data_IF_096562952259
#
_entry.id   IF_096562952259
#
_cell.length_a   1.000
_cell.length_b   1.000
_cell.length_c   1.000
_cell.angle_alpha   90.00
_cell.angle_beta   90.00
_cell.angle_gamma   90.00
#
_symmetry.space_group_name_H-M   'P 1'
#
loop_
_entity.id
_entity.type
_entity.pdbx_description
1 polymer ?
#
# COMPACT_ATOMS: atom_id res chain seq x y z
N UNK A 1 0.24 -3.04 12.14
CA UNK A 1 -0.41 -4.04 12.62
C UNK A 1 -2.04 -3.85 12.55
N UNK A 2 -2.05 -2.33 13.74
CA UNK A 2 -3.36 -1.85 14.23
C UNK A 2 -4.54 -1.14 13.22
N UNK A 3 -3.72 -0.30 12.50
CA UNK A 3 -4.74 0.52 11.87
C UNK A 3 -4.29 0.60 10.48
N UNK A 4 -3.63 -0.16 10.01
CA UNK A 4 -2.95 0.34 8.33
C UNK A 4 -3.17 -1.32 7.69
N UNK A 5 -2.22 -2.01 7.39
CA UNK A 5 -1.98 -3.38 6.76
C UNK A 5 -2.58 -4.53 6.64
N UNK A 6 -2.68 -5.10 8.28
CA UNK A 6 -3.33 -6.03 9.20
C UNK A 6 -4.98 -6.04 8.93
N UNK A 7 -5.55 -5.23 9.31
CA UNK A 7 -6.95 -5.24 9.46
C UNK A 7 -7.06 -4.30 7.78
N UNK A 8 -6.71 -4.02 7.38
CA UNK A 8 -7.53 -3.39 5.75
C UNK A 8 -6.85 -5.21 4.78
N UNK A 9 -6.20 -5.94 4.94
CA UNK A 9 -6.09 -7.09 4.08
C UNK A 9 -7.44 -8.47 5.21
N UNK A 10 -7.24 -8.37 6.29
CA UNK A 10 -8.42 -9.42 6.53
C UNK A 10 -9.49 -8.85 6.02
N UNK A 11 -10.13 -7.58 6.06
CA UNK A 11 -11.12 -6.79 5.40
C UNK A 11 -11.08 -6.74 3.51
N UNK A 12 -10.28 -7.18 3.23
CA UNK A 12 -10.41 -7.21 1.81
C UNK A 12 -10.46 -8.94 1.47
N UNK A 13 -9.94 -9.66 2.27
CA UNK A 13 -9.81 -11.62 1.96
C UNK A 13 -11.35 -11.00 2.30
N UNK A 14 -12.15 -11.20 3.72
CA UNK A 14 -13.53 -11.46 3.82
C UNK A 14 -14.60 -10.78 2.72
N UNK A 15 -13.85 -9.70 1.83
CA UNK A 15 -14.85 -9.42 0.74
C UNK A 15 -15.26 -9.82 -0.28
N UNK A 16 -13.66 -10.24 -0.85
CA UNK A 16 -13.51 -11.15 -1.86
C UNK A 16 -14.17 -12.90 -1.75
N UNK A 17 -14.23 -13.37 -0.27
CA UNK A 17 -15.22 -14.12 -0.42
C UNK A 17 -16.06 -14.35 -0.46
N UNK A 18 -17.28 -13.25 -0.27
CA UNK A 18 -18.47 -13.03 0.35
C UNK A 18 -18.45 -12.23 -1.31
N UNK A 19 -18.20 -12.11 -2.39
CA UNK A 19 -18.51 -11.55 -3.50
C UNK A 19 -18.01 -13.12 -4.76
N UNK A 20 -17.38 -13.53 -4.11
CA UNK A 20 -16.98 -14.82 -4.80
C UNK A 20 -18.36 -15.83 -4.40
N UNK A 21 -18.73 -15.51 -3.14
CA UNK A 21 -19.94 -16.66 -3.25
C UNK A 21 -21.05 -15.95 -4.00
N UNK A 22 -20.99 -15.08 -3.68
CA UNK A 22 -22.52 -14.42 -4.55
C UNK A 22 -22.74 -14.26 -6.27
N UNK A 23 -21.43 -14.67 -6.92
CA UNK A 23 -21.07 -14.38 -8.18
C UNK A 23 -20.65 -15.66 -8.62
N UNK A 24 -19.86 -16.03 -7.92
CA UNK A 24 -19.09 -17.34 -9.14
C UNK A 24 -18.80 -18.66 -8.06
N UNK A 25 -19.97 -18.75 -7.04
CA UNK A 25 -20.00 -20.35 -6.90
C UNK A 25 -20.51 -21.22 -7.86
N UNK A 26 -21.59 -20.56 -8.43
CA UNK A 26 -22.59 -21.41 -9.05
C UNK A 26 -22.02 -21.60 -10.66
N UNK A 27 -21.05 -20.78 -10.92
CA UNK A 27 -20.18 -21.36 -12.07
C UNK A 27 -19.28 -22.23 -11.70
N UNK A 28 -18.65 -22.80 -10.19
CA UNK A 28 -18.12 -23.91 -10.07
C UNK A 28 -18.78 -25.11 -9.72
N UNK A 29 -20.37 -24.71 -10.12
CA UNK A 29 -21.62 -25.88 -9.60
C UNK A 29 -21.25 -25.90 -8.46
N UNK A 30 -21.33 -25.21 -7.62
CA UNK A 30 -21.44 -24.93 -5.58
C UNK A 30 -22.96 -24.08 -6.20
N UNK A 31 -23.62 -24.91 -5.23
CA UNK A 31 -25.26 -24.31 -5.29
C UNK A 31 -25.21 -23.70 -3.43
N UNK A 32 -25.53 -22.52 -3.38
CA UNK A 32 -25.83 -21.94 -2.10
C UNK A 32 -26.99 -20.74 -1.73
N UNK A 33 -27.51 -21.09 -0.60
CA UNK A 33 -28.19 -19.77 -0.65
C UNK A 33 -28.28 -18.21 -0.92
N UNK A 34 -28.10 -16.99 -1.24
CA UNK A 34 -28.07 -16.02 -1.35
C UNK A 34 -27.26 -15.52 -0.17
N UNK A 35 -26.01 -15.34 -0.48
CA UNK A 35 -24.92 -14.85 0.97
C UNK A 35 -25.39 -13.86 1.50
N UNK A 36 -25.89 -13.78 2.58
CA UNK A 36 -26.03 -12.76 3.87
C UNK A 36 -24.77 -11.85 4.29
N UNK A 37 -24.91 -10.49 3.86
CA UNK A 37 -23.55 -9.71 4.77
C UNK A 37 -23.86 -10.15 6.89
N UNK A 38 -23.14 -10.19 7.74
CA UNK A 38 -22.78 -9.98 8.61
C UNK A 38 -21.40 -9.19 8.76
N UNK A 39 -21.62 -7.78 8.39
CA UNK A 39 -20.65 -7.87 9.34
C UNK A 39 -20.14 -7.12 10.22
N UNK A 40 -20.85 -7.18 10.99
CA UNK A 40 -20.46 -6.91 12.93
C UNK A 40 -19.35 -8.51 13.02
N UNK A 41 -19.48 -9.66 12.28
CA UNK A 41 -19.03 -10.50 12.83
C UNK A 41 -17.99 -10.36 12.11
N UNK A 42 -17.77 -9.81 10.43
CA UNK A 42 -16.48 -9.38 9.56
C UNK A 42 -15.61 -8.65 10.57
N UNK A 43 -16.03 -7.25 11.03
CA UNK A 43 -15.20 -6.28 12.16
C UNK A 43 -14.29 -7.34 13.32
N UNK A 44 -15.22 -8.18 13.96
CA UNK A 44 -15.17 -9.26 14.96
C UNK A 44 -13.72 -9.91 13.98
N UNK A 45 -13.82 -10.61 13.27
CA UNK A 45 -12.74 -11.66 12.81
C UNK A 45 -11.61 -10.09 12.34
N UNK A 46 -11.83 -9.40 11.88
CA UNK A 46 -10.56 -8.33 11.64
C UNK A 46 -9.96 -8.05 12.75
N UNK A 47 -10.84 -7.60 13.97
CA UNK A 47 -10.06 -7.60 15.23
C UNK A 47 -9.42 -8.70 16.00
N UNK A 48 -9.84 -9.80 15.83
CA UNK A 48 -9.27 -11.36 16.18
C UNK A 48 -8.27 -11.15 15.17
N UNK A 49 -8.25 -10.95 14.40
CA UNK A 49 -6.56 -11.20 13.60
C UNK A 49 -5.82 -9.74 14.13
N UNK A 50 -5.88 -9.00 14.17
CA UNK A 50 -5.44 -7.69 14.61
C UNK A 50 -4.78 -8.29 15.94
N UNK A 51 -5.57 -8.62 16.67
CA UNK A 51 -5.02 -8.75 18.25
C UNK A 51 -4.26 -10.24 18.13
N UNK A 52 -4.45 -11.21 17.46
CA UNK A 52 -3.70 -12.28 17.48
C UNK A 52 -1.99 -11.72 16.61
N UNK A 53 -1.89 -10.95 16.05
CA UNK A 53 -0.37 -10.08 15.14
C UNK A 53 0.06 -9.55 16.76
N UNK A 54 -0.61 -8.36 17.27
CA UNK A 54 -0.12 -8.20 18.48
C UNK A 54 0.27 -8.81 19.61
N UNK A 55 -0.77 -9.81 19.80
CA UNK A 55 0.20 -10.29 20.69
C UNK A 55 0.75 -11.37 20.41
N UNK A 56 1.13 -11.69 19.33
CA UNK A 56 2.81 -12.33 18.44
C UNK A 56 3.68 -11.47 19.16
N UNK A 57 3.34 -10.49 18.31
CA UNK A 57 5.04 -8.93 18.70
C UNK A 57 5.44 -9.04 20.22
N UNK A 58 4.38 -9.11 21.25
CA UNK A 58 3.93 -9.04 22.16
C UNK A 58 5.20 -10.37 23.37
N UNK A 59 4.46 -11.39 22.68
CA UNK A 59 5.47 -12.62 23.02
C UNK A 59 6.74 -12.28 22.51
N UNK A 60 7.39 -11.97 21.26
CA UNK A 60 8.63 -11.55 20.30
C UNK A 60 9.49 -10.79 21.70
N UNK A 61 8.81 -9.69 22.03
CA UNK A 61 9.67 -8.70 23.08
C UNK A 61 9.96 -9.38 24.37
N UNK A 62 8.90 -10.37 24.85
CA UNK A 62 9.25 -10.96 25.95
C UNK A 62 10.54 -11.84 25.75
N UNK A 63 10.30 -12.67 25.03
CA UNK A 63 10.94 -13.66 24.54
C UNK A 63 12.63 -13.31 24.11
N UNK A 64 12.87 -12.34 23.49
CA UNK A 64 13.99 -11.50 23.39
C UNK A 64 14.54 -10.59 24.26
N UNK A 65 13.81 -10.78 25.54
CA UNK A 65 13.89 -9.84 27.07
C UNK A 65 13.91 -7.97 26.26
N UNK A 66 13.28 -7.63 25.28
CA UNK A 66 13.17 -6.44 25.20
C UNK A 66 12.08 -5.26 26.32
N UNK A 67 12.57 -4.73 26.64
CA UNK A 67 11.44 -4.05 27.51
C UNK A 67 10.91 -3.07 26.53
N UNK A 68 9.31 -2.53 27.16
CA UNK A 68 8.59 -2.12 26.51
C UNK A 68 7.50 -0.99 27.55
N UNK A 69 8.08 0.25 27.05
CA UNK A 69 7.70 1.33 27.67
C UNK A 69 6.13 1.64 27.00
N UNK A 70 4.96 1.56 27.57
CA UNK A 70 3.92 2.01 27.04
C UNK A 70 3.03 3.44 26.82
N UNK A 71 3.40 4.13 26.00
CA UNK A 71 3.20 6.01 26.08
C UNK A 71 3.38 6.68 25.36
N UNK A 72 3.82 7.97 25.41
CA UNK A 72 4.17 8.73 24.26
C UNK A 72 5.76 9.27 24.44
N UNK A 73 6.35 8.96 23.69
CA UNK A 73 8.23 9.11 23.84
C UNK A 73 8.13 10.11 23.46
N UNK A 74 9.12 11.36 24.25
CA UNK A 74 9.44 12.63 23.49
C UNK A 74 11.21 12.75 23.96
N UNK A 75 11.64 13.67 23.37
CA UNK A 75 13.23 13.99 23.94
C UNK A 75 12.95 14.85 24.92
N UNK A 76 14.01 14.96 25.88
CA UNK A 76 14.10 15.90 26.97
C UNK A 76 15.61 16.48 26.32
N UNK A 77 16.54 15.32 26.65
CA UNK A 77 18.06 15.86 25.86
C UNK A 77 18.14 15.09 24.51
N UNK A 78 19.71 14.45 24.20
CA UNK A 78 19.68 13.72 22.80
C UNK A 78 20.33 12.30 23.51
N UNK A 79 20.65 12.01 24.80
CA UNK A 79 20.57 10.92 26.18
C UNK A 79 19.55 10.09 26.63
N UNK A 80 18.67 11.05 26.65
CA UNK A 80 17.20 11.17 27.73
C UNK A 80 15.89 11.23 26.89
N UNK A 81 14.93 10.10 27.29
CA UNK A 81 13.61 10.37 26.86
C UNK A 81 12.79 9.95 27.71
N UNK A 82 11.70 10.87 27.53
CA UNK A 82 10.55 10.96 28.67
C UNK A 82 9.66 9.94 28.10
N UNK A 83 8.81 9.05 28.71
CA UNK A 83 7.98 8.26 28.32
C UNK A 83 6.64 8.75 29.15
N UNK A 84 5.89 9.41 28.66
CA UNK A 84 4.38 9.77 29.47
C UNK A 84 3.14 8.66 28.90
N UNK A 85 2.92 8.08 29.77
CA UNK A 85 1.68 6.80 29.72
C UNK A 85 0.37 7.79 29.67
N UNK A 86 -0.81 6.58 29.33
CA UNK A 86 -2.30 7.07 29.05
C UNK A 86 -3.27 7.89 30.65
N UNK A 87 -2.27 7.48 31.81
CA UNK A 87 -2.85 7.53 33.17
C UNK A 87 -1.41 8.73 33.80
N UNK A 88 -1.07 9.44 32.51
CA UNK A 88 0.06 10.50 32.90
C UNK A 88 1.20 10.52 33.60
N UNK A 89 1.64 9.33 33.99
CA UNK A 89 2.94 8.64 34.54
C UNK A 89 3.90 8.63 33.92
N UNK A 90 4.75 9.66 34.23
CA UNK A 90 6.15 9.53 33.51
C UNK A 90 7.58 8.97 33.99
N UNK A 91 8.05 8.54 32.58
CA UNK A 91 9.10 7.56 32.67
C UNK A 91 10.38 8.42 32.47
N UNK A 92 11.22 8.16 33.08
CA UNK A 92 12.99 8.97 32.30
C UNK A 92 13.43 7.64 31.93
N UNK A 93 14.07 7.50 30.66
CA UNK A 93 15.04 6.55 30.04
C UNK A 93 15.96 7.20 29.72
N UNK A 94 17.37 7.00 30.45
CA UNK A 94 18.77 7.14 29.63
C UNK A 94 19.41 5.85 28.93
N UNK A 95 20.03 6.60 27.27
CA UNK A 95 20.29 5.70 26.14
C UNK A 95 21.25 6.31 25.33
N UNK A 96 22.34 5.70 25.10
CA UNK A 96 23.39 5.84 24.11
C UNK A 96 22.94 6.36 22.86
N UNK A 97 21.79 5.21 22.31
CA UNK A 97 21.20 5.44 20.79
C UNK A 97 19.70 5.31 20.91
N UNK A 98 19.17 6.32 19.57
CA UNK A 98 17.93 6.30 19.54
C UNK A 98 17.57 6.08 18.34
N UNK A 99 16.43 5.37 18.14
CA UNK A 99 15.56 4.98 16.42
C UNK A 99 14.94 5.54 16.98
N UNK A 100 14.52 6.55 16.14
CA UNK A 100 12.80 7.35 16.02
C UNK A 100 12.14 6.57 15.00
N UNK A 101 11.44 5.65 15.27
CA UNK A 101 10.23 4.94 14.43
C UNK A 101 8.73 4.96 14.50
N UNK A 102 8.49 6.22 14.86
CA UNK A 102 7.10 6.76 15.19
C UNK A 102 5.75 7.00 13.48
N UNK A 103 6.56 6.19 12.26
CA UNK A 103 5.41 6.21 11.70
C UNK A 103 4.91 7.55 10.80
N UNK A 104 4.00 7.36 10.39
CA UNK A 104 2.75 8.07 9.76
C UNK A 104 1.13 8.19 10.02
N UNK A 105 0.61 9.21 9.67
CA UNK A 105 -0.66 9.26 9.96
C UNK A 105 -1.71 10.32 8.74
N UNK A 106 -2.64 9.67 8.45
CA UNK A 106 -3.52 10.37 7.49
C UNK A 106 -3.50 11.91 7.83
N UNK A 107 -3.18 12.43 6.22
CA UNK A 107 -3.35 13.57 5.99
C UNK A 107 -4.78 13.83 5.81
N UNK A 108 -5.62 15.11 6.03
CA UNK A 108 -6.82 15.38 5.97
C UNK A 108 -6.38 16.58 5.19
N UNK A 109 -7.77 16.74 4.58
CA UNK A 109 -7.87 18.18 3.60
C UNK A 109 -7.82 19.52 4.45
N UNK A 110 -7.04 20.43 3.74
CA UNK A 110 -6.67 21.56 4.76
C UNK A 110 -8.06 22.83 4.83
N UNK A 111 -9.09 22.39 4.79
CA UNK A 111 -10.45 22.94 5.02
C UNK A 111 -11.33 21.92 5.29
N UNK A 112 -11.14 20.96 5.45
CA UNK A 112 -12.07 20.17 5.75
C UNK A 112 -11.46 18.73 6.93
N UNK A 113 -11.20 18.88 8.15
CA UNK A 113 -10.59 18.23 8.72
C UNK A 113 -11.90 16.82 9.40
N UNK A 114 -10.34 15.78 10.00
CA UNK A 114 -11.28 14.27 10.14
C UNK A 114 -12.76 14.52 11.20
N UNK A 115 -13.72 14.40 10.84
CA UNK A 115 -14.60 14.59 12.42
C UNK A 115 -14.92 13.03 13.02
N UNK A 116 -14.39 12.29 12.33
CA UNK A 116 -14.29 11.06 12.51
C UNK A 116 -15.90 10.29 13.27
N UNK A 117 -16.72 10.72 12.45
CA UNK A 117 -17.93 10.44 11.97
C UNK A 117 -18.65 9.96 10.93
N UNK A 118 -18.70 10.76 10.09
CA UNK A 118 -18.63 11.26 8.47
C UNK A 118 -18.00 11.36 7.30
N UNK A 119 -16.27 12.36 7.74
CA UNK A 119 -15.77 12.47 7.29
C UNK A 119 -14.28 11.71 7.63
N UNK A 120 -13.95 10.74 7.05
CA UNK A 120 -13.58 10.08 8.11
C UNK A 120 -12.06 9.61 7.88
N UNK A 121 -10.65 9.10 8.07
CA UNK A 121 -9.59 8.49 7.42
C UNK A 121 -10.14 7.01 7.53
N UNK A 122 -8.91 6.45 6.90
CA UNK A 122 -8.77 4.59 6.68
C UNK A 122 -8.98 3.91 8.07
N UNK A 123 -8.53 4.66 9.03
CA UNK A 123 -8.40 4.45 10.15
C UNK A 123 -10.09 4.06 11.04
N UNK A 124 -11.02 5.20 10.93
CA UNK A 124 -12.39 4.68 11.33
C UNK A 124 -13.03 4.07 9.95
N UNK A 125 -12.41 3.90 8.70
CA UNK A 125 -13.13 3.21 8.08
C UNK A 125 -12.82 2.03 8.28
N UNK A 126 -11.72 0.89 8.55
CA UNK A 126 -12.10 0.21 8.87
C UNK A 126 -12.89 -0.36 10.13
N UNK A 127 -13.36 0.30 10.43
CA UNK A 127 -14.27 0.40 11.89
C UNK A 127 -15.50 0.81 11.63
N UNK A 128 -15.82 0.87 10.57
CA UNK A 128 -17.00 1.01 10.39
C UNK A 128 -18.42 0.28 10.80
N UNK A 129 -19.35 0.75 11.51
CA UNK A 129 -20.51 -0.37 12.31
C UNK A 129 -21.78 -0.55 11.29
N UNK A 130 -21.45 -0.08 10.20
CA UNK A 130 -22.67 -0.25 9.48
C UNK A 130 -22.24 0.00 7.97
N UNK A 131 -22.87 -0.69 6.77
CA UNK A 131 -22.20 -1.00 5.61
C UNK A 131 -22.88 0.62 4.90
N UNK A 132 -21.94 1.67 4.39
CA UNK A 132 -22.44 3.14 3.79
C UNK A 132 -23.47 2.26 2.59
N UNK A 133 -24.62 3.09 2.45
CA UNK A 133 -25.26 3.33 1.30
C UNK A 133 -24.38 3.67 -0.27
N UNK A 134 -23.63 4.79 -0.06
CA UNK A 134 -22.85 5.55 -0.57
C UNK A 134 -21.92 6.16 -0.05
N UNK A 135 -20.81 5.23 -0.04
CA UNK A 135 -18.96 6.01 0.26
C UNK A 135 -18.29 6.31 -0.69
N UNK A 136 -17.84 7.85 -0.65
CA UNK A 136 -17.38 8.66 -1.26
C UNK A 136 -15.63 8.74 -0.64
N UNK A 137 -14.79 8.43 -2.21
CA UNK A 137 -13.62 7.99 -1.42
C UNK A 137 -13.03 9.13 -2.26
N UNK A 138 -11.84 9.99 -1.23
CA UNK A 138 -11.16 11.26 -2.32
C UNK A 138 -9.65 10.76 -2.24
N UNK A 139 -9.16 10.39 -2.92
CA UNK A 139 -8.18 9.73 -3.39
C UNK A 139 -7.81 8.61 -4.07
N UNK A 140 -7.24 8.64 -5.47
CA UNK A 140 -7.28 7.12 -5.86
C UNK A 140 -5.55 6.79 -5.87
N UNK A 141 -5.33 6.89 -4.48
CA UNK A 141 -3.79 5.86 -4.18
C UNK A 141 -4.30 4.92 -3.66
N UNK A 142 -3.38 3.89 -2.91
CA UNK A 142 -3.46 2.72 -2.68
C UNK A 142 -4.44 2.22 -1.34
N UNK A 143 -4.76 3.34 -0.59
CA UNK A 143 -5.30 3.42 0.42
C UNK A 143 -6.76 3.50 0.08
N UNK A 144 -6.98 4.43 -0.76
CA UNK A 144 -8.74 4.60 -0.95
C UNK A 144 -8.78 3.26 -2.46
N UNK A 145 -8.49 3.09 -3.25
CA UNK A 145 -8.72 1.94 -3.64
C UNK A 145 -8.88 0.98 -3.11
N UNK A 146 -8.16 0.47 -2.12
CA UNK A 146 -8.55 -1.29 -0.72
C UNK A 146 -9.46 -1.12 -0.76
N UNK A 147 -9.84 0.34 0.28
CA UNK A 147 -11.05 0.03 0.90
C UNK A 147 -12.57 0.67 0.24
N UNK A 148 -11.98 1.35 -0.60
CA UNK A 148 -13.28 1.23 -2.13
C UNK A 148 -13.65 0.38 -2.51
N UNK A 149 -12.78 -0.56 -2.32
CA UNK A 149 -13.08 -1.91 -3.07
C UNK A 149 -13.96 -2.73 -2.30
N UNK A 150 -13.47 -2.83 -0.54
CA UNK A 150 -14.07 -3.47 -0.05
C UNK A 150 -15.25 -3.56 0.17
N UNK A 151 -15.50 -2.06 0.57
CA UNK A 151 -16.99 -1.51 0.48
C UNK A 151 -18.14 -2.01 -0.98
N UNK A 152 -17.49 -1.14 -1.63
CA UNK A 152 -17.79 -2.05 -3.11
C UNK A 152 -18.52 -3.48 -3.32
N UNK A 153 -17.61 -4.23 -3.20
CA UNK A 153 -17.72 -5.96 -3.35
C UNK A 153 -18.81 -6.16 -1.52
N UNK A 154 -19.00 -5.13 -0.88
CA UNK A 154 -20.21 -5.55 0.25
C UNK A 154 -21.11 -4.88 -0.28
N UNK A 155 -21.34 -4.16 -1.43
CA UNK A 155 -22.70 -3.82 -1.93
C UNK A 155 -23.22 -2.35 -1.91
N UNK A 156 -21.65 -2.10 -1.04
CA UNK A 156 -22.31 -0.01 -0.96
C UNK A 156 -21.74 0.60 -2.69
N UNK A 157 -22.32 1.55 -3.14
CA UNK A 157 -22.23 2.28 -3.78
C UNK A 157 -20.58 3.09 -3.37
N UNK A 158 -19.84 2.83 -4.51
CA UNK A 158 -18.61 4.09 -4.41
C UNK A 158 -18.44 4.58 -6.01
N UNK A 159 -17.86 6.19 -4.88
CA UNK A 159 -17.75 7.02 -6.01
C UNK A 159 -16.23 7.34 -5.44
N UNK A 160 -15.11 7.44 -6.55
CA UNK A 160 -13.62 7.89 -6.75
C UNK A 160 -13.36 9.46 -6.80
N UNK A 161 -13.37 10.22 -6.24
CA UNK A 161 -12.72 11.52 -6.74
C UNK A 161 -11.18 11.80 -6.65
N UNK A 162 -10.47 11.86 -7.99
CA UNK A 162 -8.68 11.63 -7.49
C UNK A 162 -8.93 13.25 -8.42
N UNK A 163 -7.61 14.08 -7.90
CA UNK A 163 -7.02 15.20 -8.42
C UNK A 163 -6.23 15.11 -9.60
N UNK A 164 -5.75 13.60 -9.68
CA UNK A 164 -4.61 13.21 -11.40
C UNK A 164 -5.68 12.69 -12.02
N UNK A 165 -5.39 12.20 -12.96
CA UNK A 165 -5.81 11.94 -14.44
C UNK A 165 -5.59 10.25 -14.87
N UNK A 166 -5.32 9.38 -13.27
CA UNK A 166 -4.64 7.84 -13.49
C UNK A 166 -4.71 7.69 -11.70
N UNK A 167 -5.19 6.58 -11.66
CA UNK A 167 -5.46 5.64 -10.50
C UNK A 167 -4.27 5.36 -9.75
N UNK A 168 -3.66 5.01 -8.58
CA UNK A 168 -2.61 4.44 -7.91
C UNK A 168 -1.23 5.18 -8.51
N UNK A 169 -0.70 6.81 -8.83
CA UNK A 169 0.22 7.05 -9.58
C UNK A 169 1.66 6.84 -9.27
N UNK A 170 2.14 6.23 -8.23
CA UNK A 170 3.38 6.19 -7.64
C UNK A 170 3.77 4.49 -8.34
N UNK A 171 2.76 3.76 -9.41
CA UNK A 171 3.05 2.69 -10.11
C UNK A 171 3.02 2.72 -11.18
N UNK A 172 3.46 2.29 -12.12
CA UNK A 172 3.62 2.42 -13.50
C UNK A 172 2.08 2.46 -14.47
N UNK A 173 2.07 3.11 -15.13
CA UNK A 173 0.78 3.96 -15.94
C UNK A 173 -0.37 2.86 -16.49
N UNK A 174 0.53 1.27 -17.12
CA UNK A 174 -0.20 0.58 -17.59
C UNK A 174 -0.68 -0.25 -16.30
N UNK A 175 -0.48 0.00 -15.20
CA UNK A 175 -0.93 -1.09 -13.62
C UNK A 175 -2.42 -0.02 -13.22
N UNK A 176 -2.05 0.95 -13.34
CA UNK A 176 -3.28 2.39 -12.87
C UNK A 176 -3.84 2.34 -14.01
N UNK A 177 -4.32 2.22 -15.50
CA UNK A 177 -5.28 1.99 -16.24
C UNK A 177 -5.88 1.30 -16.31
N UNK A 178 -5.56 -0.30 -16.20
CA UNK A 178 -5.61 -2.02 -16.12
C UNK A 178 -6.42 -1.82 -14.49
N UNK A 179 -6.04 -0.99 -13.71
CA UNK A 179 -7.01 -1.46 -12.08
C UNK A 179 -8.01 -0.27 -12.41
N UNK A 180 -8.44 0.69 -13.37
CA UNK A 180 -9.42 1.46 -13.36
C UNK A 180 -10.65 0.80 -14.52
N UNK A 181 -10.38 -0.03 -15.19
CA UNK A 181 -10.95 -0.76 -16.36
C UNK A 181 -11.61 -1.92 -15.18
N UNK A 182 -10.98 -2.39 -14.38
CA UNK A 182 -11.18 -3.88 -13.57
C UNK A 182 -11.69 -3.21 -12.47
N UNK A 183 -11.68 -1.94 -12.07
CA UNK A 183 -12.90 -1.92 -10.97
C UNK A 183 -13.69 -1.16 -11.06
N UNK A 184 -13.97 -0.37 -12.40
CA UNK A 184 -15.45 -0.12 -13.13
C UNK A 184 -15.94 -1.17 -13.02
N UNK A 185 -15.55 -2.64 -13.37
CA UNK A 185 -16.95 -3.66 -13.58
C UNK A 185 -17.24 -4.15 -11.84
N UNK A 186 -16.68 -3.55 -11.20
CA UNK A 186 -16.97 -3.89 -9.54
C UNK A 186 -18.19 -2.45 -9.23
N UNK A 187 -18.58 -1.82 -9.97
CA UNK A 187 -19.76 -0.78 -10.20
C UNK A 187 -19.24 0.54 -9.41
N UNK A 188 -17.68 0.86 -9.55
CA UNK A 188 -17.04 1.83 -8.59
C UNK A 188 -16.80 2.84 -9.85
N UNK A 189 -17.34 3.82 -9.56
CA UNK A 189 -17.77 5.09 -10.56
C UNK A 189 -16.42 6.07 -10.06
N UNK A 190 -16.19 7.09 -10.93
CA UNK A 190 -14.68 7.74 -10.61
C UNK A 190 -14.93 9.00 -11.46
N UNK A 191 -14.65 9.81 -11.14
CA UNK A 191 -13.85 11.43 -11.54
C UNK A 191 -12.53 11.67 -11.37
N UNK A 192 -11.86 11.30 -12.30
CA UNK A 192 -10.10 11.67 -12.37
C UNK A 192 -10.29 13.21 -12.51
N UNK A 193 -9.02 13.43 -12.77
CA UNK A 193 -8.66 14.98 -13.41
C UNK A 193 -9.53 16.10 -12.26
N UNK A 194 -9.95 15.80 -11.16
CA UNK A 194 -10.95 16.44 -10.25
C UNK A 194 -10.48 17.17 -8.68
N UNK A 195 -10.50 18.56 -8.48
CA UNK A 195 -9.70 18.86 -7.42
C UNK A 195 -11.22 19.15 -6.43
N UNK A 196 -11.11 18.73 -5.58
CA UNK A 196 -12.09 18.43 -4.28
C UNK A 196 -11.90 19.86 -3.80
N UNK A 197 -12.90 20.69 -3.98
CA UNK A 197 -13.15 22.42 -3.54
C UNK A 197 -13.99 22.73 -2.36
N UNK A 198 -14.58 21.60 -1.63
CA UNK A 198 -15.63 21.77 -0.39
C UNK A 198 -15.96 20.38 -0.33
N UNK A 199 -15.78 20.18 1.59
CA UNK A 199 -16.78 18.70 1.95
C UNK A 199 -17.02 19.22 2.99
N UNK A 200 -18.01 19.12 3.29
CA UNK A 200 -19.40 19.54 4.76
C UNK A 200 -19.95 18.04 5.19
N UNK A 201 -19.86 18.41 6.39
CA UNK A 201 -21.12 17.23 6.87
C UNK A 201 -22.40 17.29 7.09
N UNK A 202 -23.37 17.05 6.64
CA UNK A 202 -24.78 17.66 7.30
C UNK A 202 -25.38 16.67 8.06
N UNK A 203 -24.91 16.35 9.00
CA UNK A 203 -25.28 15.17 10.01
C UNK A 203 -25.47 13.87 9.24
N UNK A 204 -26.20 13.48 8.59
CA UNK A 204 -26.94 12.20 7.86
C UNK A 204 -25.98 11.97 6.41
N UNK A 205 -25.95 13.63 5.67
CA UNK A 205 -24.85 13.28 4.88
C UNK A 205 -23.87 14.13 4.44
N UNK A 206 -23.15 13.52 3.65
CA UNK A 206 -22.02 14.35 3.47
C UNK A 206 -22.16 14.90 1.90
N UNK A 207 -21.56 16.46 2.11
CA UNK A 207 -22.08 16.85 0.56
C UNK A 207 -20.27 17.47 0.14
N UNK A 208 -19.75 16.91 -1.46
CA UNK A 208 -18.58 16.88 -2.01
C UNK A 208 -18.53 18.17 -2.98
N UNK A 209 -18.15 19.11 -3.40
CA UNK A 209 -18.07 19.90 -4.28
C UNK A 209 -16.43 19.60 -5.30
N UNK A 210 -16.49 19.17 -6.09
CA UNK A 210 -15.37 19.13 -6.73
C UNK A 210 -14.98 19.57 -8.20
N UNK A 211 -13.97 20.40 -8.82
CA UNK A 211 -14.26 20.61 -9.79
C UNK A 211 -13.06 20.42 -10.79
N UNK A 212 -13.35 19.96 -12.18
CA UNK A 212 -12.65 19.29 -13.05
C UNK A 212 -11.73 20.59 -13.93
N UNK A 213 -10.32 20.27 -14.80
CA UNK A 213 -9.24 20.67 -15.31
C UNK A 213 -10.30 22.03 -15.94
N UNK A 214 -11.50 21.57 -16.94
CA UNK A 214 -12.57 22.21 -17.31
C UNK A 214 -13.06 23.35 -16.82
N UNK A 215 -12.93 23.28 -15.50
CA UNK A 215 -13.79 24.20 -14.82
C UNK A 215 -15.29 23.94 -13.83
N UNK A 216 -15.52 22.66 -15.10
CA UNK A 216 -16.29 22.15 -14.65
C UNK A 216 -16.72 21.76 -12.88
N UNK A 217 -18.14 21.72 -12.49
CA UNK A 217 -17.75 21.67 -11.15
C UNK A 217 -19.24 20.41 -10.85
N UNK A 218 -18.78 19.73 -10.04
CA UNK A 218 -19.79 18.53 -9.59
C UNK A 218 -20.10 18.61 -7.97
N UNK A 219 -21.24 18.24 -7.66
CA UNK A 219 -21.73 17.67 -6.53
C UNK A 219 -21.84 16.70 -6.38
N UNK A 220 -21.39 16.10 -5.06
CA UNK A 220 -21.69 14.37 -4.87
C UNK A 220 -22.51 14.29 -3.42
N UNK A 221 -23.14 13.56 -3.01
CA UNK A 221 -23.80 12.98 -1.88
C UNK A 221 -23.64 12.18 -1.42
N UNK A 222 -23.09 11.03 -0.32
CA UNK A 222 -23.04 10.23 0.51
C UNK A 222 -22.75 10.52 1.86
N UNK A 223 -23.43 9.24 2.24
CA UNK A 223 -23.22 8.54 3.76
C UNK A 223 -21.76 9.22 4.64
N UNK A 224 -20.55 8.34 3.90
CA UNK A 224 -19.56 8.70 4.01
C UNK A 224 -18.69 9.53 3.51
N UNK A 225 -17.79 10.27 3.92
CA UNK A 225 -16.36 10.37 2.93
C UNK A 225 -15.03 9.82 3.55
N UNK A 226 -14.91 9.21 3.13
CA UNK A 226 -12.89 8.57 3.09
C UNK A 226 -12.20 9.26 2.30
N UNK A 227 -11.41 10.55 3.14
CA UNK A 227 -10.33 11.11 2.79
C UNK A 227 -8.90 10.67 3.14
N UNK A 228 -8.39 10.07 1.83
CA UNK A 228 -6.98 9.46 1.53
C UNK A 228 -6.06 9.80 0.52
N UNK A 229 -5.90 11.40 0.49
CA UNK A 229 -5.46 11.78 -0.32
C UNK A 229 -3.59 11.46 0.30
N UNK A 230 -3.37 10.54 0.94
CA UNK A 230 -2.02 10.61 1.49
C UNK A 230 -1.28 10.66 3.10
N UNK A 231 -0.19 10.09 3.11
CA UNK A 231 -0.20 10.21 5.01
C UNK A 231 1.22 10.98 4.89
N UNK A 232 1.04 11.68 6.12
CA UNK A 232 2.31 12.48 6.82
C UNK A 232 3.31 11.85 7.72
N UNK A 233 4.87 12.14 8.23
CA UNK A 233 5.20 11.80 9.19
C UNK A 233 4.47 11.84 10.42
N UNK A 234 4.92 11.24 11.19
CA UNK A 234 4.34 11.39 12.88
C UNK A 234 5.58 11.79 13.50
N UNK A 235 6.00 13.05 13.62
CA UNK A 235 6.70 13.58 14.79
C UNK A 235 6.06 14.56 15.66
N UNK A 236 4.54 14.71 15.32
CA UNK A 236 4.36 15.76 16.63
C UNK A 236 4.56 15.97 17.93
N UNK A 237 4.61 14.73 18.89
CA UNK A 237 4.72 14.60 20.41
C UNK A 237 6.42 14.53 20.51
N UNK A 238 7.23 14.34 19.46
CA UNK A 238 8.71 14.08 19.83
C UNK A 238 9.55 15.37 20.85
N UNK A 239 9.15 16.04 20.35
CA UNK A 239 9.82 17.51 21.16
C UNK A 239 11.80 17.58 20.26
N UNK A 240 11.62 17.68 18.83
CA UNK A 240 12.64 17.57 18.05
C UNK A 240 13.52 18.79 18.14
N UNK A 241 12.99 19.88 18.78
CA UNK A 241 13.77 21.13 18.90
C UNK A 241 14.64 20.95 20.26
N UNK A 242 14.01 20.11 21.01
CA UNK A 242 15.16 19.71 22.56
C UNK A 242 16.89 19.27 21.89
N UNK A 243 16.48 18.58 20.79
CA UNK A 243 17.67 17.68 20.66
C UNK A 243 18.18 18.54 18.98
N UNK A 244 17.74 19.65 18.67
CA UNK A 244 17.91 20.16 17.58
C UNK A 244 17.88 19.73 16.28
N UNK A 245 16.47 19.04 16.15
CA UNK A 245 16.44 18.26 14.73
C UNK A 245 15.36 19.38 14.51
N UNK A 246 15.38 19.35 12.90
CA UNK A 246 14.48 20.34 12.12
C UNK A 246 13.64 19.31 11.21
N UNK A 247 12.52 19.17 10.79
CA UNK A 247 12.10 18.75 9.84
C UNK A 247 12.14 19.40 8.59
N UNK A 248 12.52 18.64 7.31
CA UNK A 248 11.79 18.73 6.28
C UNK A 248 10.26 18.42 5.13
N UNK A 249 9.81 19.50 5.33
CA UNK A 249 8.11 18.76 4.41
C UNK A 249 7.66 17.51 6.00
N UNK A 250 7.89 17.63 6.80
CA UNK A 250 7.63 16.66 8.28
C UNK A 250 8.54 15.46 8.17
N UNK A 251 9.30 15.32 7.06
CA UNK A 251 10.53 14.39 7.29
C UNK A 251 11.58 14.55 8.16
N UNK A 252 12.00 13.69 9.05
CA UNK A 252 13.27 13.91 9.79
C UNK A 252 14.19 13.80 8.96
N UNK A 253 15.51 14.25 8.41
CA UNK A 253 16.27 14.46 7.68
C UNK A 253 17.46 13.44 8.08
N UNK A 254 17.72 12.47 7.64
CA UNK A 254 18.81 11.90 7.54
C UNK A 254 20.22 11.51 6.28
N UNK A 255 21.06 10.80 6.94
CA UNK A 255 22.09 10.40 5.78
C UNK A 255 21.81 9.32 4.99
N UNK A 256 22.61 8.86 4.91
CA UNK A 256 22.47 7.11 3.81
C UNK A 256 22.53 6.16 4.84
N UNK A 257 23.00 6.58 6.01
CA UNK A 257 23.34 5.48 6.92
C UNK A 257 21.86 5.83 8.21
N UNK A 258 20.96 6.50 7.48
CA UNK A 258 19.73 6.51 8.80
C UNK A 258 19.95 7.39 9.64
N UNK A 259 21.16 8.16 9.88
CA UNK A 259 21.78 9.05 10.97
C UNK A 259 21.25 10.35 11.06
N UNK A 260 20.75 10.62 11.71
CA UNK A 260 20.09 12.34 11.93
C UNK A 260 21.68 12.99 12.14
N UNK A 261 21.26 14.30 11.74
CA UNK A 261 22.61 15.43 11.87
C UNK A 261 23.02 15.25 13.90
N UNK A 262 22.38 14.54 14.47
CA UNK A 262 22.62 14.31 16.14
C UNK A 262 23.33 12.42 15.75
N UNK A 263 24.56 12.71 16.29
CA UNK A 263 25.37 11.66 16.09
C UNK A 263 24.90 10.27 16.59
N UNK A 264 24.30 10.07 17.73
CA UNK A 264 23.05 9.15 18.72
C UNK A 264 21.82 9.11 18.20
N UNK A 265 20.73 9.47 17.51
CA UNK A 265 19.61 9.43 16.87
C UNK A 265 19.76 9.24 15.41
N UNK A 266 19.10 7.72 15.39
CA UNK A 266 18.57 7.91 13.84
C UNK A 266 17.32 7.64 13.86
N UNK A 267 16.68 7.49 12.29
CA UNK A 267 15.16 7.30 11.96
C UNK A 267 15.18 6.65 10.50
N UNK A 268 14.14 6.01 10.96
CA UNK A 268 13.52 5.08 10.23
C UNK A 268 12.52 5.17 10.08
N UNK A 269 11.39 4.56 8.49
CA UNK A 269 10.11 4.27 8.18
C UNK A 269 9.53 5.25 7.62
N UNK A 270 8.26 5.42 7.95
CA UNK A 270 7.31 6.75 7.35
C UNK A 270 7.69 8.24 7.77
N UNK A 271 8.96 8.28 9.19
CA UNK A 271 8.85 9.51 8.88
C UNK A 271 10.36 10.11 8.10
N UNK A 272 11.13 8.95 7.78
CA UNK A 272 12.12 9.69 6.74
C UNK A 272 12.15 9.84 5.04
N UNK A 273 12.85 10.04 4.51
CA UNK A 273 12.34 9.75 3.04
C UNK A 273 12.01 8.57 2.46
N UNK A 274 11.81 8.54 1.20
CA UNK A 274 11.15 6.87 0.34
C UNK A 274 9.69 6.94 0.72
N UNK A 275 9.66 5.36 0.44
CA UNK A 275 7.88 4.76 0.31
C UNK A 275 7.77 4.63 1.66
N UNK A 276 5.94 4.93 2.09
CA UNK A 276 5.32 5.19 3.65
C UNK A 276 5.50 3.32 3.13
N UNK A 277 6.31 2.44 3.05
CA UNK A 277 5.70 0.99 3.39
C UNK A 277 6.79 0.30 4.23
N UNK A 278 5.66 -0.81 5.69
CA UNK A 278 5.95 -1.21 6.55
C UNK A 278 7.66 -2.02 6.02
N UNK A 279 7.39 -3.22 4.91
CA UNK A 279 8.28 -3.72 4.86
C UNK A 279 9.77 -2.61 4.42
N UNK A 280 9.84 -1.69 3.47
CA UNK A 280 10.92 -0.54 3.91
C UNK A 280 11.24 -0.11 5.57
N UNK A 281 10.02 0.07 6.46
CA UNK A 281 10.69 -0.14 7.47
C UNK A 281 11.42 -0.80 8.21
N UNK A 282 11.18 -2.05 7.77
CA UNK A 282 11.11 -3.37 8.66
C UNK A 282 13.12 -3.58 8.33
N UNK A 283 13.22 -3.53 6.58
CA UNK A 283 15.04 -3.46 6.33
C UNK A 283 15.72 -2.18 6.74
N UNK A 284 15.04 -1.44 6.96
CA UNK A 284 15.74 0.28 7.57
C UNK A 284 15.94 -0.36 9.10
N UNK A 285 15.00 -0.72 9.87
CA UNK A 285 15.24 -0.97 11.27
C UNK A 285 16.37 -2.15 11.23
N UNK A 286 16.58 -3.31 10.36
CA UNK A 286 17.60 -4.41 10.52
C UNK A 286 18.73 -3.50 9.99
N UNK A 287 18.87 -2.88 8.96
CA UNK A 287 20.64 -1.45 8.75
C UNK A 287 20.55 -0.96 9.50
N UNK A 288 19.75 -0.46 10.46
CA UNK A 288 20.11 0.51 11.36
C UNK A 288 21.02 -0.54 12.51
N UNK A 289 20.09 -1.64 13.07
CA UNK A 289 20.81 -2.37 14.09
C UNK A 289 22.23 -3.16 14.04
N UNK A 290 22.38 -3.75 12.92
CA UNK A 290 23.46 -4.01 12.24
C UNK A 290 24.49 -2.97 11.84
N UNK A 291 24.38 -1.92 11.39
CA UNK A 291 25.07 -0.95 11.76
C UNK A 291 25.62 -0.49 13.00
N UNK A 292 24.88 -1.03 13.81
CA UNK A 292 25.23 -0.77 15.12
C UNK A 292 26.48 -1.50 15.89
N UNK A 293 26.17 -2.79 15.21
CA UNK A 293 26.81 -3.68 15.82
C UNK A 293 27.95 -3.74 15.04
N UNK A 294 27.98 -3.17 14.06
CA UNK A 294 29.56 -2.64 13.46
C UNK A 294 29.57 -3.75 12.18
N UNK A 295 28.61 -3.98 11.70
CA UNK A 295 28.58 -5.00 10.41
C UNK A 295 28.18 -3.45 9.41
N UNK A 296 28.07 -4.31 7.70
CA UNK A 296 27.92 -3.02 6.67
C UNK A 296 26.91 -3.46 5.56
N UNK A 297 25.73 -3.34 6.42
CA UNK A 297 24.33 -4.02 5.70
C UNK A 297 24.52 -2.86 4.70
N UNK A 298 23.36 -3.41 3.78
CA UNK A 298 23.06 -2.23 2.42
C UNK A 298 20.93 -2.38 2.56
N UNK A 299 20.79 -1.45 1.72
CA UNK A 299 19.30 -1.50 1.20
C UNK A 299 19.20 -0.58 0.09
N UNK A 300 18.93 -1.68 -1.06
CA UNK A 300 18.53 -1.08 -2.41
C UNK A 300 16.87 -1.15 -2.40
N UNK A 301 16.54 0.40 -2.34
CA UNK A 301 15.36 1.66 -2.56
C UNK A 301 14.85 1.27 -4.00
N UNK A 302 15.16 0.61 -4.87
CA UNK A 302 15.11 0.41 -6.05
C UNK A 302 13.65 -1.16 -6.16
N UNK A 303 14.61 -1.97 -5.30
CA UNK A 303 14.20 -3.16 -4.89
C UNK A 303 13.02 -3.24 -4.36
N UNK A 304 12.42 -2.32 -3.43
CA UNK A 304 11.23 -2.45 -2.74
C UNK A 304 10.17 -2.51 -3.28
N UNK A 305 9.58 -3.23 -2.92
CA UNK A 305 8.17 -3.93 -4.06
C UNK A 305 7.23 -2.69 -3.39
N UNK A 306 6.26 -2.50 -4.44
CA UNK A 306 4.81 -2.05 -4.00
C UNK A 306 3.76 -2.31 -4.10
N UNK A 307 2.94 -2.54 -3.39
CA UNK A 307 1.45 -3.26 -3.50
C UNK A 307 0.60 -2.75 -3.18
N UNK A 308 -0.91 -3.29 -4.27
CA UNK A 308 -1.97 -2.98 -3.81
C UNK A 308 -3.20 -3.95 -3.98
N UNK A 309 -3.65 -4.14 -2.33
CA UNK A 309 -4.42 -5.88 -2.54
C UNK A 309 -5.58 -5.64 -2.78
N UNK A 310 -6.01 -4.68 -4.05
CA UNK A 310 -7.18 -5.12 -4.54
C UNK A 310 -7.32 -6.38 -5.04
N UNK A 311 -8.72 -6.37 -5.97
CA UNK A 311 -8.66 -7.63 -6.63
C UNK A 311 -9.27 -7.66 -8.20
N UNK A 312 -8.29 -7.87 -9.01
CA UNK A 312 -7.05 -8.20 -8.99
C UNK A 312 -5.73 -7.47 -8.25
N UNK A 313 -4.93 -8.45 -7.29
CA UNK A 313 -3.56 -7.31 -6.97
C UNK A 313 -3.11 -6.48 -7.96
N UNK A 314 -2.55 -6.01 -7.14
CA UNK A 314 -1.63 -5.06 -8.52
C UNK A 314 0.23 -4.80 -7.42
N UNK A 315 0.99 -5.49 -8.28
CA UNK A 315 2.34 -4.94 -7.54
C UNK A 315 3.62 -4.77 -8.19
N UNK A 316 4.55 -4.08 -8.14
CA UNK A 316 5.69 -3.59 -8.91
C UNK A 316 7.12 -3.14 -8.35
N UNK A 317 8.12 -3.63 -8.51
CA UNK A 317 9.18 -3.20 -8.37
C UNK A 317 9.92 -2.44 -9.61
N UNK A 318 11.36 -1.92 -9.08
CA UNK A 318 12.54 -1.27 -10.26
C UNK A 318 11.69 -0.36 -10.61
N UNK A 319 11.89 0.42 -11.58
CA UNK A 319 11.74 1.85 -12.68
C UNK A 319 10.20 2.03 -13.29
N UNK A 320 9.39 2.56 -13.33
CA UNK A 320 8.21 2.66 -14.01
C UNK A 320 8.65 3.53 -15.60
N UNK A 321 7.87 2.72 -16.46
CA UNK A 321 8.22 3.39 -17.96
C UNK A 321 8.08 4.71 -18.07
N UNK A 322 7.77 5.16 -17.34
CA UNK A 322 7.94 7.30 -17.09
C UNK A 322 8.65 7.48 -16.77
N UNK A 323 9.36 7.00 -15.75
CA UNK A 323 10.84 7.13 -14.90
C UNK A 323 12.01 6.87 -15.81
N UNK A 324 11.89 5.87 -16.76
CA UNK A 324 13.02 5.55 -17.62
C UNK A 324 13.00 6.24 -18.75
N UNK A 325 11.77 6.89 -19.46
CA UNK A 325 11.70 7.67 -20.29
C UNK A 325 11.99 8.96 -19.51
N UNK A 326 11.59 9.44 -18.58
CA UNK A 326 12.10 10.60 -18.16
C UNK A 326 13.95 10.68 -17.96
N UNK A 327 14.61 9.78 -17.61
CA UNK A 327 15.84 9.23 -17.63
C UNK A 327 16.60 9.27 -18.88
N UNK A 328 16.05 9.23 -19.95
CA UNK A 328 16.03 9.07 -21.07
C UNK A 328 16.89 7.52 -21.48
N UNK A 329 16.72 6.53 -20.62
CA UNK A 329 17.42 5.47 -20.90
C UNK A 329 16.48 4.59 -21.60
N UNK A 330 16.90 3.70 -22.44
CA UNK A 330 16.91 2.78 -23.41
C UNK A 330 16.34 1.79 -22.81
N UNK A 331 14.98 1.21 -23.77
CA UNK A 331 14.23 -0.16 -22.89
C UNK A 331 13.76 -0.93 -23.72
N UNK A 332 13.52 -2.17 -23.68
CA UNK A 332 12.72 -3.29 -23.93
C UNK A 332 11.04 -3.50 -23.43
N UNK A 333 10.51 -3.65 -23.76
CA UNK A 333 9.09 -4.22 -23.19
C UNK A 333 8.49 -5.18 -23.50
N UNK A 334 8.13 -5.74 -22.10
CA UNK A 334 7.37 -7.58 -22.85
C UNK A 334 6.30 -7.59 -21.77
N UNK A 335 5.27 -8.10 -22.78
CA UNK A 335 3.83 -7.76 -21.61
C UNK A 335 3.46 -9.32 -22.19
N UNK A 336 2.51 -9.96 -21.24
CA UNK A 336 1.65 -10.73 -21.22
C UNK A 336 0.15 -11.01 -20.50
N UNK A 337 -0.59 -11.43 -21.41
CA UNK A 337 -1.73 -11.01 -20.55
C UNK A 337 -2.30 -12.33 -19.24
N UNK A 338 -3.38 -12.06 -19.09
CA UNK A 338 -3.66 -13.31 -17.45
C UNK A 338 -5.04 -14.27 -18.47
N UNK A 339 -5.31 -14.06 -19.21
CA UNK A 339 -6.23 -14.49 -19.62
C UNK A 339 -5.78 -15.64 -21.05
N UNK A 340 -4.75 -15.72 -21.28
CA UNK A 340 -3.84 -16.72 -21.81
C UNK A 340 -3.70 -17.90 -21.40
N UNK A 341 -3.41 -17.51 -19.84
CA UNK A 341 -2.87 -19.14 -18.96
C UNK A 341 -3.88 -19.86 -19.05
N UNK A 342 -3.39 -21.26 -18.47
CA UNK A 342 -4.29 -22.06 -18.53
C UNK A 342 -4.50 -22.16 -16.86
N UNK A 343 -3.97 -21.76 -15.74
CA UNK A 343 -4.41 -21.56 -14.64
C UNK A 343 -4.80 -20.53 -14.18
N UNK A 344 -4.76 -19.45 -14.75
CA UNK A 344 -5.73 -17.93 -14.82
C UNK A 344 -7.67 -18.29 -15.01
N UNK A 345 -7.46 -19.71 -16.47
CA UNK A 345 -8.74 -19.92 -16.88
C UNK A 345 -9.48 -20.72 -15.52
N UNK A 346 -8.50 -21.86 -15.13
CA UNK A 346 -9.09 -22.84 -14.36
C UNK A 346 -9.13 -22.12 -13.24
N UNK A 347 -9.40 -21.01 -12.60
CA UNK A 347 -9.56 -20.10 -11.25
C UNK A 347 -10.48 -18.82 -11.69
N UNK A 348 -10.83 -18.90 -12.79
CA UNK A 348 -11.61 -17.64 -13.11
C UNK A 348 -10.82 -16.27 -13.39
N UNK A 349 -9.44 -16.06 -13.01
CA UNK A 349 -9.04 -14.78 -12.57
C UNK A 349 -8.08 -14.63 -14.13
N UNK A 350 -9.01 -14.15 -15.02
CA UNK A 350 -8.59 -14.11 -16.07
C UNK A 350 -8.19 -12.24 -16.60
N UNK A 351 -8.54 -11.23 -15.29
CA UNK A 351 -8.28 -10.21 -15.66
C UNK A 351 -6.35 -9.48 -14.79
N UNK A 352 -5.93 -9.51 -15.72
CA UNK A 352 -4.58 -8.29 -15.63
C UNK A 352 -3.45 -8.57 -16.72
N UNK A 353 -1.97 -8.52 -16.17
CA UNK A 353 -1.11 -8.70 -17.38
C UNK A 353 0.13 -8.57 -15.98
N UNK A 354 1.40 -8.85 -17.03
CA UNK A 354 2.48 -9.09 -16.96
C UNK A 354 2.81 -8.49 -17.67
N UNK A 355 3.76 -7.43 -16.91
CA UNK A 355 4.69 -5.84 -17.82
C UNK A 355 5.69 -6.19 -17.28
N UNK A 356 7.53 -6.67 -18.11
CA UNK A 356 8.69 -6.09 -17.73
C UNK A 356 9.39 -5.33 -18.98
N UNK A 357 10.16 -4.55 -18.05
CA UNK A 357 10.79 -3.56 -18.61
C UNK A 357 12.29 -4.10 -18.68
N UNK A 358 13.05 -4.31 -19.96
CA UNK A 358 14.54 -4.70 -19.55
C UNK A 358 15.04 -3.84 -20.48
N UNK A 359 16.53 -3.89 -20.41
CA UNK A 359 17.18 -2.94 -20.84
C UNK A 359 17.86 -3.34 -22.10
N UNK A 360 17.76 -2.15 -22.83
CA UNK A 360 18.35 -2.27 -24.62
C UNK A 360 18.87 -3.13 -25.19
N UNK A 361 20.04 -2.77 -24.43
CA UNK A 361 21.88 -2.94 -24.55
C UNK A 361 21.73 -4.43 -23.74
N UNK A 362 21.72 -4.55 -22.51
CA UNK A 362 22.25 -5.45 -21.45
C UNK A 362 21.56 -6.54 -21.39
N UNK A 363 19.90 -6.21 -21.45
CA UNK A 363 18.96 -7.23 -21.37
C UNK A 363 18.30 -7.49 -19.96
N UNK A 364 19.16 -6.34 -19.03
CA UNK A 364 19.32 -6.23 -17.41
C UNK A 364 17.30 -6.26 -17.00
N UNK A 365 16.71 -6.57 -16.33
CA UNK A 365 15.46 -6.46 -15.87
C UNK A 365 15.63 -4.98 -14.85
N UNK A 366 15.23 -4.03 -15.08
CA UNK A 366 14.94 -2.65 -14.78
C UNK A 366 13.43 -2.30 -14.53
N UNK A 367 12.32 -2.96 -14.47
CA UNK A 367 11.10 -3.03 -13.60
C UNK A 367 10.14 -4.12 -13.85
N UNK A 368 9.58 -4.80 -12.96
CA UNK A 368 8.38 -5.59 -13.21
C UNK A 368 7.46 -5.08 -12.41
N UNK A 369 6.00 -5.35 -13.37
CA UNK A 369 4.88 -4.86 -13.09
C UNK A 369 3.97 -6.16 -13.35
N UNK A 370 2.73 -5.69 -12.25
CA UNK A 370 1.88 -7.00 -12.04
C UNK A 370 0.61 -6.56 -11.68
N UNK A 371 -0.53 -7.02 -12.45
CA UNK A 371 -1.55 -6.64 -12.33
C UNK A 371 -2.25 -8.16 -12.78
N UNK A 372 -2.96 -8.53 -11.13
CA UNK A 372 -3.89 -10.03 -11.62
C UNK A 372 -3.89 -10.66 -9.99
N UNK A 373 -4.23 -12.23 -10.24
CA UNK A 373 -4.68 -12.76 -9.16
C UNK A 373 -2.63 -13.02 -8.41
N UNK A 374 -2.76 -13.08 -7.03
CA UNK A 374 -1.36 -13.81 -6.58
C UNK A 374 -0.27 -12.17 -6.87
N UNK A 375 -0.20 -11.09 -7.59
CA UNK A 375 0.47 -10.18 -7.73
C UNK A 375 1.87 -10.05 -6.65
N UNK A 376 1.14 -9.74 -5.37
CA UNK A 376 1.58 -9.63 -4.46
C UNK A 376 2.80 -10.35 -3.84
N UNK A 377 2.35 -11.94 -3.83
CA UNK A 377 3.28 -13.12 -3.94
C UNK A 377 4.09 -13.03 -5.28
N UNK A 378 3.74 -13.14 -6.57
CA UNK A 378 4.55 -13.14 -7.94
C UNK A 378 5.81 -11.90 -7.11
N UNK A 379 5.75 -11.21 -7.10
CA UNK A 379 6.62 -9.45 -7.27
C UNK A 379 7.99 -9.94 -6.53
N UNK A 380 8.30 -10.82 -5.80
CA UNK A 380 9.30 -11.46 -5.06
C UNK A 380 9.88 -11.80 -5.83
N UNK A 381 9.56 -12.73 -7.12
CA UNK A 381 10.50 -13.02 -8.64
C UNK A 381 11.39 -12.06 -8.56
N UNK A 382 10.29 -11.05 -9.13
CA UNK A 382 10.96 -9.65 -9.65
C UNK A 382 11.91 -8.87 -8.69
N UNK A 383 11.77 -8.92 -7.44
CA UNK A 383 12.53 -8.70 -6.51
C UNK A 383 14.15 -9.62 -6.83
N UNK A 384 14.15 -10.95 -6.46
CA UNK A 384 15.14 -11.62 -7.01
C UNK A 384 15.44 -11.71 -8.14
N UNK A 385 15.26 -11.65 -9.13
CA UNK A 385 15.58 -11.45 -10.48
C UNK A 385 16.62 -10.20 -10.65
N UNK A 386 16.21 -9.37 -10.19
CA UNK A 386 16.80 -7.54 -10.26
C UNK A 386 17.95 -7.56 -9.06
N UNK A 387 18.03 -8.10 -8.03
CA UNK A 387 19.15 -8.06 -7.17
C UNK A 387 20.22 -8.88 -7.14
N UNK A 388 19.57 -10.12 -8.35
CA UNK A 388 20.81 -10.98 -8.81
C UNK A 388 21.29 -10.29 -10.17
N UNK A 389 20.51 -9.00 -10.71
CA UNK A 389 20.89 -8.42 -11.86
C UNK A 389 20.79 -9.29 -13.28
N UNK A 390 19.72 -10.24 -13.62
CA UNK A 390 19.22 -11.47 -14.42
C UNK A 390 18.93 -10.38 -15.32
N UNK A 391 18.87 -10.93 -16.41
CA UNK A 391 18.78 -10.63 -17.49
C UNK A 391 16.71 -11.16 -17.74
N UNK A 392 16.30 -10.63 -18.95
CA UNK A 392 15.14 -10.78 -19.58
C UNK A 392 14.91 -12.63 -19.76
N UNK A 393 16.38 -12.74 -20.63
CA UNK A 393 16.33 -14.25 -21.39
C UNK A 393 16.70 -14.91 -20.11
N UNK A 394 17.24 -14.83 -19.24
CA UNK A 394 17.37 -15.50 -17.70
C UNK A 394 16.67 -15.80 -17.50
N UNK A 395 15.33 -15.09 -17.03
CA UNK A 395 14.33 -15.58 -16.40
C UNK A 395 13.13 -16.42 -17.63
N UNK A 396 13.25 -15.83 -18.73
CA UNK A 396 12.83 -16.74 -19.85
C UNK A 396 13.25 -17.92 -19.85
N UNK A 397 14.18 -18.47 -19.87
CA UNK A 397 14.90 -19.73 -19.66
C UNK A 397 14.56 -20.57 -18.60
N UNK A 398 14.35 -20.44 -17.73
CA UNK A 398 14.16 -21.00 -16.57
C UNK A 398 12.76 -21.85 -16.86
N UNK A 399 12.93 -22.86 -15.99
CA UNK A 399 12.05 -24.15 -16.02
C UNK A 399 10.72 -23.61 -15.06
N UNK A 400 9.38 -22.99 -15.27
CA UNK A 400 8.45 -22.50 -14.41
C UNK A 400 7.32 -23.95 -14.44
N UNK A 401 6.94 -24.28 -13.31
CA UNK A 401 5.72 -24.96 -12.72
C UNK A 401 4.80 -24.55 -13.90
N UNK A 402 4.41 -25.97 -14.29
CA UNK A 402 2.58 -25.56 -15.05
C UNK A 402 1.79 -26.86 -14.37
N UNK A 403 0.29 -26.04 -14.27
CA UNK A 403 0.15 -24.35 -14.37
C UNK A 403 -0.14 -23.86 -13.48
N UNK A 404 0.84 -22.42 -13.61
CA UNK A 404 1.01 -21.68 -12.71
C UNK A 404 0.53 -20.14 -13.28
N UNK A 405 0.29 -19.34 -12.41
CA UNK A 405 0.25 -17.65 -12.65
C UNK A 405 1.61 -16.90 -12.89
N UNK A 406 3.04 -17.89 -12.12
CA UNK A 406 4.45 -17.26 -12.80
C UNK A 406 4.72 -17.88 -14.35
N UNK A 407 4.25 -18.50 -14.95
CA UNK A 407 4.51 -18.77 -16.27
C UNK A 407 3.91 -17.18 -17.26
N UNK A 408 3.36 -16.41 -16.73
CA UNK A 408 3.35 -15.01 -17.47
C UNK A 408 4.40 -14.07 -17.21
N UNK A 409 5.09 -14.30 -16.02
CA UNK A 409 6.33 -13.43 -15.69
C UNK A 409 7.24 -13.89 -16.52
N UNK A 410 7.01 -15.50 -16.95
CA UNK A 410 8.16 -16.32 -18.17
C UNK A 410 8.13 -15.69 -19.66
N UNK A 411 6.32 -15.58 -19.81
CA UNK A 411 6.32 -15.02 -21.17
C UNK A 411 6.53 -13.81 -21.68
N UNK A 412 6.62 -13.04 -20.73
CA UNK A 412 6.56 -11.93 -20.60
C UNK A 412 7.64 -10.89 -20.71
N UNK A 413 8.83 -11.82 -19.79
CA UNK A 413 10.21 -11.91 -20.13
C UNK A 413 10.40 -12.55 -21.72
N UNK A 414 10.12 -13.56 -22.08
CA UNK A 414 10.20 -14.12 -24.17
C UNK A 414 9.80 -12.60 -24.45
N UNK A 415 8.42 -11.83 -24.22
CA UNK A 415 8.43 -11.18 -25.41
C UNK A 415 9.23 -9.67 -25.03
N UNK A 416 9.96 -9.44 -23.99
CA UNK A 416 10.53 -8.54 -23.67
C UNK A 416 12.44 -8.63 -24.38
N UNK A 417 12.63 -9.90 -24.27
CA UNK A 417 14.03 -10.30 -25.15
C UNK A 417 13.71 -10.77 -26.57
N UNK A 418 13.23 -11.50 -26.77
CA UNK A 418 12.94 -11.96 -28.57
C UNK A 418 11.69 -11.66 -29.15
N UNK A 419 10.82 -10.71 -28.36
CA UNK A 419 9.40 -10.51 -28.83
C UNK A 419 8.68 -11.77 -29.62
N UNK A 420 8.66 -12.81 -28.74
CA UNK A 420 7.87 -13.93 -29.01
C UNK A 420 7.83 -14.84 -27.91
N UNK A 421 6.73 -14.52 -27.43
CA UNK A 421 6.21 -15.46 -26.39
C UNK A 421 5.27 -16.26 -26.54
N UNK A 422 5.31 -17.62 -26.03
CA UNK A 422 5.06 -19.02 -26.76
C UNK A 422 3.13 -18.77 -27.08
N UNK A 423 2.64 -18.68 -26.25
CA UNK A 423 1.21 -19.17 -25.98
C UNK A 423 0.57 -17.22 -26.33
N UNK A 424 0.93 -16.14 -27.29
CA UNK A 424 0.03 -15.21 -27.41
C UNK A 424 1.08 -15.00 -29.01
#
# INVERSE_FOLDING_TARGET
>A
LNVGCIPSKALLDSSEHFINAKNHFKEHGIDIPEPKLNLTQMIKRKSEVVKSNVDGIAFLMKKNKIEVFKGVGSFVDKNTIKVTSSDGKETIIKTEKVIIATGSKPTPLPFAPFDKKRIISSTECLELKELPKHLIVIGGGIIGMELGSVYARLGSKVTVVEFLDSLIPTMDGTMGKELLKVTKKLGIEFYLGHKVTSLENKGKVVIIKAEAKDHKTIELKGDYCLVSIGRRPYTDALALDKVGIETVKGQIPVDDHLRTKVDNIYAIGDVVRGAMLAHKAEEEGVYVAEQLDGQKPHVNYLLIPGVVYTWPEVASVGYTEEQLKEQGRTYKIGSFPYKALGRARASMDTDGLVKVLADKQTDEILGMHIIGARAADMIAAGVTAMEFRASAEDVARMSHAHPTYMEAVKEACLAATANRPLHV
#
